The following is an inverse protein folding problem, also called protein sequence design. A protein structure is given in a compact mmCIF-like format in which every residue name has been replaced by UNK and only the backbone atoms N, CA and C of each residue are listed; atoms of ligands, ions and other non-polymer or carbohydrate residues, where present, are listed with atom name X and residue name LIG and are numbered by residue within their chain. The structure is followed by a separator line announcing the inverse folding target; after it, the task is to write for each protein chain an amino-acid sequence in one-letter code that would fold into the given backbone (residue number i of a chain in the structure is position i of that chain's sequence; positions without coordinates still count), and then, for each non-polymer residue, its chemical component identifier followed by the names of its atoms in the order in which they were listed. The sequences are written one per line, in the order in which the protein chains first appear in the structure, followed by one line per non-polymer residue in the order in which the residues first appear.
data_IF_200471443455
#
_entry.id   IF_200471443455
#
_cell.length_a   1.000
_cell.length_b   1.000
_cell.length_c   1.000
_cell.angle_alpha   90.00
_cell.angle_beta   90.00
_cell.angle_gamma   90.00
#
_symmetry.space_group_name_H-M   'P 1'
#
loop_
_entity.id
_entity.type
_entity.pdbx_description
1 polymer ?
#
# COMPACT_ATOMS: atom_id res chain seq x y z
N UNK A 1 -17.81 2.88 -7.81
CA UNK A 1 -17.14 1.56 -8.35
C UNK A 1 -16.37 0.83 -7.33
N UNK A 2 -16.75 -0.03 -7.74
CA UNK A 2 -16.25 -1.31 -6.85
C UNK A 2 -15.04 -1.78 -6.90
N UNK A 3 -14.69 -2.87 -6.53
CA UNK A 3 -13.23 -4.00 -6.89
C UNK A 3 -13.21 -4.27 -8.07
N UNK A 4 -12.40 -4.25 -9.36
CA UNK A 4 -12.15 -4.41 -10.17
C UNK A 4 -10.63 -5.17 -10.64
N UNK A 5 -11.37 -6.48 -10.79
CA UNK A 5 -9.90 -7.75 -10.96
C UNK A 5 -9.12 -7.06 -12.50
N UNK A 6 -9.98 -6.85 -13.71
CA UNK A 6 -9.12 -6.64 -14.96
C UNK A 6 -10.52 -5.48 -15.82
N UNK A 7 -9.70 -4.67 -15.81
CA UNK A 7 -9.77 -2.91 -16.13
C UNK A 7 -9.47 -3.34 -17.86
N UNK A 8 -8.83 -3.88 -18.37
CA UNK A 8 -8.72 -4.13 -20.07
C UNK A 8 -9.61 -3.67 -20.48
N UNK A 9 -10.80 -4.37 -20.64
CA UNK A 9 -12.38 -4.11 -21.34
C UNK A 9 -13.01 -2.72 -21.17
N UNK A 10 -12.50 -1.58 -20.17
CA UNK A 10 -13.03 -0.78 -20.05
C UNK A 10 -12.12 0.50 -20.73
N UNK A 11 -10.31 0.59 -20.73
CA UNK A 11 -10.00 0.90 -21.37
C UNK A 11 -8.29 0.62 -21.35
N UNK A 12 -7.60 1.05 -22.45
CA UNK A 12 -5.96 0.13 -22.75
C UNK A 12 -4.85 1.12 -22.08
N UNK A 13 -5.54 2.20 -21.87
CA UNK A 13 -4.19 2.98 -20.94
C UNK A 13 -5.54 3.94 -20.35
N UNK A 14 -4.75 4.38 -18.79
CA UNK A 14 -4.91 5.46 -18.23
C UNK A 14 -3.74 6.47 -17.56
N UNK A 15 -4.50 7.47 -17.98
CA UNK A 15 -3.54 8.39 -17.95
C UNK A 15 -4.08 9.96 -17.43
N UNK A 16 -4.81 9.78 -16.70
CA UNK A 16 -5.51 10.95 -15.81
C UNK A 16 -6.84 10.01 -14.83
N UNK A 17 -7.28 10.48 -13.56
CA UNK A 17 -8.46 9.75 -12.62
C UNK A 17 -8.76 11.20 -12.16
N UNK A 18 -9.87 10.78 -12.11
CA UNK A 18 -10.70 11.80 -10.64
C UNK A 18 -11.31 11.08 -9.70
N UNK A 19 -10.88 11.00 -8.32
CA UNK A 19 -11.48 10.30 -7.35
C UNK A 19 -12.64 11.57 -6.72
N UNK A 20 -14.02 10.99 -6.67
CA UNK A 20 -14.83 11.48 -6.20
C UNK A 20 -15.23 11.26 -4.89
N UNK A 21 -15.05 10.79 -4.19
CA UNK A 21 -15.13 10.33 -2.82
C UNK A 21 -14.18 8.97 -2.43
N UNK A 22 -13.87 8.97 -1.20
CA UNK A 22 -12.80 7.56 -0.69
C UNK A 22 -12.00 7.49 -1.31
N UNK A 23 -10.81 6.46 -1.00
CA UNK A 23 -9.63 6.23 -1.63
C UNK A 23 -9.40 4.76 -2.16
N UNK A 24 -8.91 4.86 -3.23
CA UNK A 24 -8.32 3.46 -4.35
C UNK A 24 -6.71 3.41 -4.28
N UNK A 25 -6.94 1.77 -4.17
CA UNK A 25 -5.37 1.42 -4.43
C UNK A 25 -6.07 0.95 -5.97
N UNK A 26 -4.68 1.51 -6.83
CA UNK A 26 -4.34 0.98 -8.24
C UNK A 26 -4.08 0.19 -8.96
N UNK A 27 -3.75 -0.29 -9.40
CA UNK A 27 -2.78 -1.49 -10.07
C UNK A 27 -2.27 -1.91 -11.47
N UNK A 28 -0.92 -1.93 -11.55
CA UNK A 28 -0.40 -1.96 -13.14
C UNK A 28 -1.30 -3.23 -13.68
N UNK A 29 -1.23 -4.60 -13.24
CA UNK A 29 -1.47 -5.27 -13.52
C UNK A 29 -3.07 -6.00 -13.37
N UNK A 30 -3.68 -6.85 -14.10
CA UNK A 30 -4.96 -7.09 -13.71
C UNK A 30 -4.97 -8.35 -12.10
N UNK A 31 -5.74 -8.86 -11.58
CA UNK A 31 -5.85 -9.25 -10.34
C UNK A 31 -4.85 -8.70 -9.17
N UNK A 32 -4.95 -7.69 -8.88
CA UNK A 32 -4.18 -6.72 -7.86
C UNK A 32 -2.87 -6.64 -8.20
N UNK A 33 -2.24 -7.10 -9.00
CA UNK A 33 -0.75 -7.34 -9.46
C UNK A 33 0.24 -6.38 -9.91
N UNK A 34 1.40 -6.20 -9.88
CA UNK A 34 2.29 -4.73 -10.29
C UNK A 34 2.49 -4.28 -9.33
N UNK A 35 3.17 -2.88 -9.84
CA UNK A 35 3.32 -1.81 -9.03
C UNK A 35 1.78 -1.17 -8.78
N UNK A 36 1.76 -0.66 -7.52
CA UNK A 36 0.69 -0.29 -7.15
C UNK A 36 0.69 1.09 -6.63
N UNK A 37 -0.71 2.06 -6.96
CA UNK A 37 -0.78 3.46 -6.63
C UNK A 37 -2.03 3.73 -5.95
N UNK A 38 -1.81 4.50 -4.95
CA UNK A 38 -3.00 5.15 -3.66
C UNK A 38 -2.96 6.47 -3.99
N UNK A 39 -4.83 6.23 -4.28
CA UNK A 39 -5.18 7.88 -4.57
C UNK A 39 -6.53 8.04 -3.49
N UNK A 40 -6.32 9.31 -3.00
CA UNK A 40 -7.36 9.71 -2.17
C UNK A 40 -8.63 10.56 -3.07
N UNK A 41 -9.29 11.22 -2.32
CA UNK A 41 -10.09 12.27 -3.15
C UNK A 41 -9.62 13.60 -3.86
N UNK A 42 -9.53 13.85 -5.31
CA UNK A 42 -8.79 14.62 -5.90
C UNK A 42 -9.02 14.04 -7.24
N UNK A 43 -8.67 14.71 -8.18
CA UNK A 43 -8.34 15.16 -9.69
C UNK A 43 -6.91 15.04 -9.74
N UNK A 44 -6.32 14.42 -10.71
CA UNK A 44 -5.33 13.76 -10.88
C UNK A 44 -5.09 13.76 -12.25
N UNK A 45 -4.77 14.63 -12.99
CA UNK A 45 -4.49 15.43 -14.61
C UNK A 45 -3.90 14.29 -15.31
N UNK A 46 -2.09 13.88 -14.59
CA UNK A 46 -1.52 12.89 -15.52
C UNK A 46 -1.41 12.18 -14.32
N UNK A 47 -0.24 10.82 -14.54
CA UNK A 47 0.00 9.71 -14.05
C UNK A 47 1.04 9.87 -12.73
N UNK A 48 1.84 11.13 -13.17
CA UNK A 48 3.12 11.66 -12.13
C UNK A 48 2.20 11.81 -10.75
N UNK A 49 1.04 12.51 -10.94
CA UNK A 49 0.66 12.82 -10.08
C UNK A 49 0.32 11.75 -8.61
N UNK A 50 -0.34 10.53 -9.19
CA UNK A 50 -0.23 9.66 -8.48
C UNK A 50 0.89 8.53 -8.09
N UNK A 51 2.38 8.98 -8.55
CA UNK A 51 3.25 8.35 -8.03
C UNK A 51 3.60 7.19 -9.66
N UNK A 52 2.74 7.19 -10.33
CA UNK A 52 2.69 6.19 -11.52
C UNK A 52 4.30 6.23 -12.48
N UNK A 53 4.75 5.23 -12.76
CA UNK A 53 5.73 5.08 -13.16
C UNK A 53 5.80 4.83 -14.73
N UNK A 54 4.04 4.08 -15.40
CA UNK A 54 3.80 3.70 -16.62
C UNK A 54 1.91 4.73 -16.61
N UNK A 55 1.75 4.82 -17.49
CA UNK A 55 0.09 4.76 -17.75
C UNK A 55 -0.99 3.83 -17.89
N UNK A 56 -0.57 2.58 -17.26
CA UNK A 56 -1.19 1.07 -17.31
C UNK A 56 -1.80 1.07 -16.35
N UNK A 57 -3.01 0.88 -16.15
CA UNK A 57 -3.91 0.80 -14.86
C UNK A 57 -4.42 -0.68 -15.60
N UNK A 58 -4.62 -1.72 -14.66
CA UNK A 58 -5.29 -2.56 -15.46
C UNK A 58 -6.17 -3.49 -14.08
N UNK A 59 -5.97 -3.05 -12.44
CA UNK A 59 -6.70 -3.41 -11.80
C UNK A 59 -6.92 -2.81 -10.62
N UNK A 60 -7.95 -2.77 -9.70
CA UNK A 60 -8.24 -1.68 -8.58
C UNK A 60 -8.99 -1.97 -7.55
N UNK A 61 -8.85 -1.52 -6.49
CA UNK A 61 -9.83 -2.19 -5.11
C UNK A 61 -9.96 -0.72 -4.64
N UNK A 62 -11.36 -0.46 -4.19
CA UNK A 62 -11.84 0.02 -2.94
C UNK A 62 -11.20 0.01 -1.54
N UNK A 63 -10.66 1.13 -0.96
CA UNK A 63 -9.93 0.68 0.16
C UNK A 63 -11.60 1.37 1.47
N UNK A 64 -11.79 0.15 2.39
CA UNK A 64 -13.18 0.51 3.09
C UNK A 64 -12.86 1.68 3.66
N UNK A 65 -13.68 2.85 3.96
CA UNK A 65 -13.61 3.78 4.85
C UNK A 65 -13.88 2.79 6.23
N UNK A 66 -12.67 3.23 7.04
CA UNK A 66 -12.57 2.62 8.96
C UNK A 66 -12.47 4.14 9.53
N UNK A 67 -13.64 3.92 10.24
CA UNK A 67 -13.51 4.74 11.62
C UNK A 67 -13.08 3.68 12.49
N UNK A 68 -12.05 4.13 13.22
CA UNK A 68 -10.98 2.92 14.08
C UNK A 68 -10.12 3.20 14.11
N UNK A 69 -9.13 2.43 15.21
CA UNK A 69 -8.36 2.62 15.44
C UNK A 69 -6.62 1.42 14.46
N UNK A 70 -5.68 1.91 14.53
CA UNK A 70 -5.12 1.71 13.73
C UNK A 70 -3.53 0.47 14.50
N UNK A 71 -3.52 -0.71 13.96
CA UNK A 71 -2.68 -1.44 15.01
C UNK A 71 -2.01 -2.46 13.92
N UNK A 72 -0.45 -2.49 13.92
CA UNK A 72 -0.19 -3.92 13.04
C UNK A 72 1.13 -4.37 13.90
N UNK A 73 1.71 -5.35 13.69
CA UNK A 73 3.07 -6.10 14.37
C UNK A 73 3.65 -6.48 13.25
N UNK A 74 4.92 -6.24 13.18
CA UNK A 74 5.96 -6.76 12.25
C UNK A 74 7.70 -7.06 12.61
N UNK A 75 7.80 -8.01 12.03
CA UNK A 75 8.72 -9.10 12.20
C UNK A 75 9.88 -9.20 11.58
N UNK A 76 10.78 -9.23 12.49
CA UNK A 76 12.18 -9.57 11.84
C UNK A 76 12.63 -11.27 10.68
N UNK A 77 11.65 -12.10 10.94
CA UNK A 77 11.58 -13.14 10.23
C UNK A 77 10.07 -13.40 9.15
N UNK A 78 10.42 -14.03 8.53
CA UNK A 78 9.49 -15.19 8.04
C UNK A 78 8.72 -15.90 8.64
N UNK A 79 7.17 -15.85 8.75
CA UNK A 79 6.23 -16.77 9.79
C UNK A 79 6.46 -16.30 11.32
N UNK A 80 6.27 -14.89 11.47
CA UNK A 80 6.22 -14.08 12.27
C UNK A 80 7.31 -14.13 13.36
N UNK A 81 8.35 -14.65 13.09
CA UNK A 81 9.61 -14.74 13.94
C UNK A 81 10.57 -14.01 13.97
N UNK A 82 11.50 -14.10 14.85
CA UNK A 82 12.57 -13.06 15.25
C UNK A 82 11.74 -11.96 16.30
N UNK A 83 12.49 -10.51 16.33
CA UNK A 83 12.12 -9.13 17.08
C UNK A 83 10.86 -9.21 16.50
N UNK A 84 9.92 -8.79 17.15
CA UNK A 84 8.52 -8.14 16.92
C UNK A 84 8.44 -6.08 17.42
N UNK A 85 8.04 -5.84 16.53
CA UNK A 85 7.93 -4.33 16.68
C UNK A 85 6.09 -4.14 16.56
N UNK A 86 5.69 -3.63 17.26
CA UNK A 86 4.07 -3.01 16.91
C UNK A 86 4.42 -1.49 16.72
N UNK A 87 3.41 -0.90 15.74
CA UNK A 87 3.18 0.38 15.43
C UNK A 87 1.61 0.61 14.99
N UNK A 88 1.53 1.81 15.34
CA UNK A 88 -0.19 2.04 16.14
C UNK A 88 -0.06 3.85 15.37
N UNK A 89 0.83 4.22 15.01
CA UNK A 89 0.76 5.42 14.11
C UNK A 89 1.74 5.55 12.80
N UNK A 90 1.61 6.59 11.85
CA UNK A 90 2.63 7.10 11.13
C UNK A 90 4.45 6.70 11.18
N UNK A 91 5.08 6.27 10.33
CA UNK A 91 6.27 6.39 10.50
C UNK A 91 6.82 6.85 9.28
N UNK A 92 7.50 7.99 9.27
CA UNK A 92 8.22 8.78 8.29
C UNK A 92 9.73 7.60 8.06
N UNK A 93 10.45 7.30 8.66
CA UNK A 93 11.65 6.95 8.34
C UNK A 93 11.46 5.79 9.51
N UNK A 94 11.68 4.00 8.95
CA UNK A 94 12.20 2.95 9.59
C UNK A 94 12.86 2.95 10.49
N UNK A 95 14.47 3.15 10.00
CA UNK A 95 15.85 3.24 10.01
C UNK A 95 15.76 4.13 11.24
N UNK A 96 15.69 5.16 11.38
CA UNK A 96 15.46 5.95 12.69
C UNK A 96 14.42 5.27 13.49
N UNK A 97 13.37 5.07 13.80
CA UNK A 97 12.49 4.75 14.68
C UNK A 97 12.30 3.23 15.29
N UNK A 98 13.31 2.50 14.12
CA UNK A 98 13.63 0.70 14.84
C UNK A 98 14.78 -0.02 14.69
N UNK A 99 15.71 1.00 14.03
CA UNK A 99 16.93 1.12 13.55
C UNK A 99 17.28 -0.11 12.96
N UNK A 100 16.11 -0.62 12.02
CA UNK A 100 16.21 -1.52 10.57
C UNK A 100 15.14 -1.22 9.73
N UNK A 101 15.45 -1.60 8.68
CA UNK A 101 15.39 -1.72 7.09
C UNK A 101 14.39 -2.63 6.99
N UNK A 102 14.32 -3.92 7.35
CA UNK A 102 13.27 -4.86 6.68
C UNK A 102 12.91 -5.53 7.27
N UNK A 103 11.22 -5.67 6.77
CA UNK A 103 10.02 -6.21 7.58
C UNK A 103 9.85 -7.81 6.55
N UNK A 104 10.13 -8.75 7.25
CA UNK A 104 10.01 -10.14 6.52
C UNK A 104 8.33 -10.95 6.99
N UNK A 105 8.17 -10.29 8.02
CA UNK A 105 6.42 -10.49 7.89
C UNK A 105 6.04 -9.90 8.89
N UNK A 106 4.49 -9.66 8.73
CA UNK A 106 3.83 -8.70 9.79
C UNK A 106 1.91 -9.12 9.88
N UNK A 107 1.58 -8.68 10.92
CA UNK A 107 0.01 -8.99 11.13
C UNK A 107 -0.51 -7.33 11.19
N UNK A 108 -1.58 -7.03 10.25
CA UNK A 108 -2.13 -6.09 10.51
C UNK A 108 -3.39 -6.41 10.78
N UNK A 109 -3.97 -6.19 12.50
CA UNK A 109 -4.50 -6.05 13.24
C UNK A 109 -6.11 -5.19 12.85
N UNK A 110 -5.59 -4.08 12.83
CA UNK A 110 -6.84 -3.09 12.76
C UNK A 110 -6.20 -1.78 11.88
N UNK A 111 -6.96 -1.36 10.81
CA UNK A 111 -7.10 -0.29 9.62
C UNK A 111 -6.15 -1.09 8.44
N UNK A 112 -6.26 0.27 7.92
CA UNK A 112 -5.29 0.16 6.31
C UNK A 112 -4.28 0.96 6.79
N UNK A 113 -3.23 0.46 5.75
CA UNK A 113 -1.67 0.88 6.01
C UNK A 113 -1.28 0.96 4.62
N UNK A 114 0.02 1.75 4.05
CA UNK A 114 0.77 2.02 2.93
C UNK A 114 2.15 1.63 3.69
N UNK A 115 2.81 0.80 3.14
CA UNK A 115 3.76 1.03 3.25
C UNK A 115 5.13 1.06 1.81
N UNK A 116 5.96 1.69 2.25
CA UNK A 116 6.80 2.53 1.37
C UNK A 116 8.30 1.71 1.39
N UNK A 117 9.16 1.68 0.05
CA UNK A 117 10.28 0.57 0.34
C UNK A 117 11.17 2.34 0.62
N UNK A 118 10.74 3.10 0.56
CA UNK A 118 11.79 4.61 0.69
C UNK A 118 11.59 5.41 1.73
N UNK A 119 12.14 6.15 2.68
CA UNK A 119 11.64 6.95 3.63
C UNK A 119 10.89 7.98 3.57
N UNK A 120 9.84 8.69 4.06
CA UNK A 120 9.02 10.09 4.01
C UNK A 120 8.05 9.34 2.91
N UNK A 121 7.43 8.34 2.99
CA UNK A 121 6.59 8.13 2.24
C UNK A 121 6.87 8.51 0.24
N UNK A 122 7.84 8.04 -0.02
CA UNK A 122 8.56 7.56 -1.41
C UNK A 122 8.91 6.24 -1.66
N UNK A 123 8.88 6.18 -3.26
CA UNK A 123 9.49 4.80 -3.79
C UNK A 123 7.94 4.48 -3.97
N UNK A 124 8.42 2.77 -4.38
CA UNK A 124 7.39 1.57 -4.10
C UNK A 124 6.47 1.76 -2.75
N UNK A 125 4.83 1.49 -3.25
CA UNK A 125 4.25 1.38 -2.22
C UNK A 125 3.31 0.02 -2.16
N UNK A 126 2.66 -0.43 -1.55
CA UNK A 126 2.37 -2.10 -0.56
C UNK A 126 1.14 -1.72 0.03
N UNK A 127 0.01 -2.39 -0.42
CA UNK A 127 -1.56 -1.65 0.41
C UNK A 127 -1.19 -2.72 1.18
N UNK A 128 -2.02 -2.32 2.51
CA UNK A 128 -1.90 -3.43 3.64
C UNK A 128 -3.42 -3.56 4.27
N UNK A 129 -3.66 -4.62 3.54
CA UNK A 129 -5.48 -4.51 4.66
C UNK A 129 -5.16 -5.81 6.09
N UNK A 130 -6.26 -5.45 6.56
CA UNK A 130 -6.33 -6.65 7.78
C UNK A 130 -5.87 -8.10 7.61
N UNK A 131 -5.36 -8.64 8.25
CA UNK A 131 -4.87 -9.86 8.02
C UNK A 131 -3.12 -9.90 8.17
N UNK A 132 -2.76 -11.66 7.86
CA UNK A 132 -1.20 -12.42 8.34
C UNK A 132 -0.88 -12.13 6.77
N UNK A 133 0.26 -11.93 6.61
CA UNK A 133 1.60 -11.67 6.00
C UNK A 133 2.70 -12.44 6.30
N UNK A 134 2.94 -13.89 5.72
CA UNK A 134 3.97 -14.43 6.56
C UNK A 134 5.32 -14.44 5.89
N UNK A 135 5.34 -13.62 4.84
CA UNK A 135 6.51 -12.96 3.89
C UNK A 135 6.71 -11.76 2.93
N UNK A 136 7.48 -11.45 2.97
CA UNK A 136 7.54 -9.70 2.27
C UNK A 136 6.55 -10.09 0.80
N UNK A 137 6.60 -11.31 0.21
CA UNK A 137 5.84 -11.59 -1.56
C UNK A 137 4.58 -11.55 -1.06
N UNK A 138 3.92 -11.60 -0.26
CA UNK A 138 2.70 -11.91 0.43
C UNK A 138 1.56 -10.50 -0.05
N UNK A 139 2.31 -9.21 0.25
CA UNK A 139 2.07 -7.79 -0.49
C UNK A 139 2.64 -7.25 -1.54
N UNK A 140 3.42 -8.02 -2.28
CA UNK A 140 3.70 -8.04 -3.49
C UNK A 140 5.23 -7.60 -4.19
N UNK A 141 5.81 -7.02 -2.85
CA UNK A 141 6.83 -7.02 -2.39
C UNK A 141 8.14 -8.01 -2.88
N UNK A 142 9.36 -7.30 -4.14
CA UNK A 142 10.47 -8.09 -4.22
C UNK A 142 10.91 -7.88 -3.45
N UNK A 143 11.12 -7.57 -2.53
CA UNK A 143 12.38 -7.38 -0.95
C UNK A 143 11.39 -6.69 -0.12
N UNK A 144 12.19 -7.47 1.07
CA UNK A 144 11.80 -7.05 2.58
C UNK A 144 11.52 -5.47 3.12
N UNK A 145 12.65 -4.61 2.01
CA UNK A 145 13.02 -3.43 2.65
C UNK A 145 11.79 -2.33 2.54
N UNK A 146 11.49 -1.75 3.64
CA UNK A 146 10.70 -1.00 4.33
C UNK A 146 11.24 0.36 4.95
N UNK A 147 10.95 1.52 4.14
CA UNK A 147 11.59 3.09 4.47
C UNK A 147 10.71 3.71 5.27
N UNK A 148 9.32 3.61 4.82
CA UNK A 148 8.23 4.67 5.60
C UNK A 148 6.61 3.31 5.71
N UNK A 149 5.48 4.20 6.67
CA UNK A 149 4.51 3.20 6.96
C UNK A 149 4.05 4.68 7.20
N UNK A 150 2.48 4.41 6.63
CA UNK A 150 1.33 5.24 6.65
C UNK A 150 0.15 5.17 6.73
N UNK A 151 -0.96 5.26 7.70
CA UNK A 151 -2.01 4.67 7.73
C UNK A 151 -3.06 5.23 7.30
N UNK A 152 -3.74 4.69 6.39
CA UNK A 152 -4.99 4.98 5.85
C UNK A 152 -5.89 5.96 6.39
N UNK A 153 -5.72 7.24 6.36
CA UNK A 153 -7.07 7.83 7.10
C UNK A 153 -8.06 8.72 5.80
N UNK A 154 -8.73 8.56 6.13
CA UNK A 154 -9.96 9.18 5.36
C UNK A 154 -10.13 10.75 5.53
N UNK A 155 -9.83 12.10 5.28
CA UNK A 155 -10.56 12.82 5.67
C UNK A 155 -11.84 13.74 5.24
#
# INVERSE_FOLDING_TARGET
MSDCTDLSSYFSRCNSCRVESGCFMLYERPNYMGHQYFLSRGEYPDYHRWMGMSDSIRSCRMIPMMRGSHRMRMYERMEFGGQMMELMDDCTNFMDRFHMSDIQSCNVMEGHWLFYDQPHYRGRMYYMRPGEYRRYSDWGGMSSRIGSIRRIMDY
#
